data_IF_707631491606
#
_entry.id   IF_707631491606
#
_cell.length_a   1.000
_cell.length_b   1.000
_cell.length_c   1.000
_cell.angle_alpha   90.00
_cell.angle_beta   90.00
_cell.angle_gamma   90.00
#
_symmetry.space_group_name_H-M   'P 1'
#
loop_
_entity.id
_entity.type
_entity.pdbx_description
1 polymer ?
#
# COMPACT_ATOMS: atom_id res chain seq x y z
N UNK A 1 1.77 -5.04 -21.85
CA UNK A 1 2.06 -4.88 -20.31
C UNK A 1 0.72 -4.01 -20.14
N UNK A 2 -0.05 -4.70 -19.45
CA UNK A 2 -1.39 -4.19 -19.28
C UNK A 2 -1.13 -3.05 -17.56
N UNK A 3 -1.90 -1.73 -17.69
CA UNK A 3 -1.94 -1.14 -16.52
C UNK A 3 -3.70 -0.79 -16.15
N UNK A 4 -3.81 -1.72 -15.32
CA UNK A 4 -4.86 -1.28 -14.27
C UNK A 4 -4.89 -0.53 -13.46
N UNK A 5 -5.44 0.73 -13.26
CA UNK A 5 -5.66 1.83 -12.28
C UNK A 5 -6.31 1.72 -11.53
N UNK A 6 -6.90 1.58 -10.52
CA UNK A 6 -8.01 1.94 -9.21
C UNK A 6 -7.71 3.16 -8.58
N UNK A 7 -9.22 3.28 -8.46
CA UNK A 7 -9.39 4.26 -7.27
C UNK A 7 -10.06 3.68 -6.38
N UNK A 8 -9.37 3.53 -4.86
CA UNK A 8 -9.73 2.54 -3.55
C UNK A 8 -10.40 3.73 -3.01
N UNK A 9 -11.67 3.30 -2.33
CA UNK A 9 -12.36 4.42 -1.06
C UNK A 9 -12.61 3.33 0.23
N UNK A 10 -11.89 3.82 1.00
CA UNK A 10 -12.51 3.36 2.35
C UNK A 10 -14.33 4.15 3.15
N UNK A 11 -14.86 3.16 3.61
CA UNK A 11 -16.06 3.71 3.94
C UNK A 11 -16.37 3.18 5.17
N UNK A 12 -16.54 3.70 6.21
CA UNK A 12 -16.54 2.62 7.71
C UNK A 12 -14.99 1.28 7.60
N UNK A 13 -15.28 0.51 8.07
CA UNK A 13 -14.68 -1.14 8.01
C UNK A 13 -13.96 -1.56 6.67
N UNK A 14 -14.92 -1.26 5.69
CA UNK A 14 -14.70 -1.70 4.24
C UNK A 14 -13.93 -0.51 3.69
N UNK A 15 -12.82 -1.56 2.60
CA UNK A 15 -12.61 -0.53 1.66
C UNK A 15 -13.52 -1.53 0.17
N UNK A 16 -13.21 0.01 -0.61
CA UNK A 16 -13.83 -0.81 -2.46
C UNK A 16 -13.11 0.35 -3.13
N UNK A 17 -12.84 -0.74 -4.41
CA UNK A 17 -11.62 -0.01 -5.49
C UNK A 17 -12.59 -0.26 -6.63
N UNK A 18 -12.49 0.78 -7.70
CA UNK A 18 -13.02 0.40 -8.81
C UNK A 18 -11.79 0.94 -9.48
N UNK A 19 -12.09 0.26 -11.30
CA UNK A 19 -10.98 0.87 -12.38
C UNK A 19 -11.64 1.96 -12.54
N UNK A 20 -10.48 2.47 -12.97
CA UNK A 20 -10.56 4.11 -13.46
C UNK A 20 -10.97 4.04 -14.93
N UNK A 21 -10.26 3.06 -15.59
CA UNK A 21 -10.91 2.97 -17.10
C UNK A 21 -10.71 1.31 -17.16
N UNK A 22 -12.16 0.83 -16.94
CA UNK A 22 -12.88 -0.59 -17.28
C UNK A 22 -13.90 -0.82 -16.48
N UNK A 23 -14.02 -2.35 -16.25
CA UNK A 23 -14.98 -2.75 -15.25
C UNK A 23 -14.71 -3.38 -14.20
N UNK A 24 -13.55 -3.30 -13.68
CA UNK A 24 -12.88 -4.02 -12.60
C UNK A 24 -13.48 -4.07 -10.98
N UNK A 25 -13.85 -4.39 -10.48
CA UNK A 25 -13.93 -3.59 -8.77
C UNK A 25 -13.71 -4.40 -7.68
N UNK A 26 -13.54 -4.40 -6.79
CA UNK A 26 -13.67 -5.12 -5.66
C UNK A 26 -14.07 -4.30 -4.11
N UNK A 27 -14.59 -5.08 -3.21
CA UNK A 27 -14.59 -4.77 -1.73
C UNK A 27 -13.68 -5.74 -1.01
N UNK A 28 -13.20 -5.32 0.47
CA UNK A 28 -12.81 -5.88 1.29
C UNK A 28 -12.75 -5.18 2.47
N UNK A 29 -12.22 -6.03 3.71
CA UNK A 29 -12.01 -5.75 5.50
C UNK A 29 -10.78 -4.51 5.53
N UNK A 30 -9.96 -5.08 4.74
CA UNK A 30 -8.91 -4.41 4.71
C UNK A 30 -8.08 -4.12 3.14
N UNK A 31 -7.22 -2.94 3.22
CA UNK A 31 -6.31 -2.77 1.90
C UNK A 31 -5.83 -3.77 1.65
N UNK A 32 -5.08 -4.50 2.35
CA UNK A 32 -4.37 -6.06 1.73
C UNK A 32 -5.01 -7.44 1.35
N UNK A 33 -6.50 -7.72 1.81
CA UNK A 33 -7.57 -8.29 0.80
C UNK A 33 -7.63 -7.68 0.10
N UNK A 34 -8.06 -6.08 -0.61
CA UNK A 34 -8.33 -5.90 -1.53
C UNK A 34 -7.38 -5.26 -2.20
N UNK A 35 -5.87 -5.39 -2.24
CA UNK A 35 -5.12 -5.09 -3.06
C UNK A 35 -5.39 -6.67 -4.08
N UNK A 36 -4.51 -7.94 -3.09
CA UNK A 36 -5.34 -9.30 -3.14
C UNK A 36 -5.67 -9.69 -4.64
N UNK A 37 -6.89 -9.40 -4.02
CA UNK A 37 -8.30 -9.14 -4.93
C UNK A 37 -8.35 -8.84 -6.62
N UNK A 38 -7.90 -7.08 -6.40
CA UNK A 38 -7.60 -6.06 -7.47
C UNK A 38 -6.61 -7.23 -8.46
N UNK A 39 -5.36 -7.76 -8.00
CA UNK A 39 -4.19 -8.24 -8.48
C UNK A 39 -4.60 -9.41 -9.32
N UNK A 40 -5.60 -10.48 -8.46
CA UNK A 40 -5.85 -11.48 -8.86
C UNK A 40 -6.55 -11.17 -10.35
N UNK A 41 -8.10 -10.16 -10.01
CA UNK A 41 -8.75 -9.61 -11.29
C UNK A 41 -8.30 -8.88 -12.47
N UNK A 42 -7.01 -8.41 -12.29
CA UNK A 42 -5.98 -7.69 -13.22
C UNK A 42 -5.42 -9.12 -13.70
N UNK A 43 -4.99 -9.99 -12.70
CA UNK A 43 -4.52 -11.52 -13.53
C UNK A 43 -5.19 -12.06 -14.68
N UNK A 44 -6.32 -11.94 -14.00
CA UNK A 44 -7.15 -12.71 -14.84
C UNK A 44 -7.76 -11.95 -16.35
N UNK A 45 -6.96 -11.25 -16.22
CA UNK A 45 -7.82 -10.22 -17.21
C UNK A 45 -6.31 -9.87 -18.46
N UNK A 46 -5.33 -9.86 -17.62
CA UNK A 46 -3.91 -9.93 -18.44
C UNK A 46 -3.40 -10.75 -17.98
N UNK A 47 -2.34 -12.04 -18.68
CA UNK A 47 -1.54 -12.74 -18.54
C UNK A 47 -0.35 -12.52 -19.08
N UNK A 48 -0.18 -11.58 -19.58
CA UNK A 48 1.10 -10.98 -20.40
C UNK A 48 2.65 -11.08 -19.39
N UNK A 49 2.65 -11.38 -18.47
CA UNK A 49 3.66 -11.69 -17.96
C UNK A 49 3.59 -11.34 -15.96
N UNK A 50 5.12 -11.04 -15.48
CA UNK A 50 5.27 -10.61 -13.89
C UNK A 50 4.32 -9.56 -13.82
N UNK A 51 3.91 -9.38 -12.65
CA UNK A 51 3.05 -8.34 -12.05
C UNK A 51 3.67 -7.76 -11.17
N UNK A 52 3.71 -6.14 -11.01
CA UNK A 52 4.14 -5.03 -9.92
C UNK A 52 3.10 -4.43 -9.68
N UNK A 53 2.28 -4.24 -8.96
CA UNK A 53 1.65 -3.03 -8.01
C UNK A 53 2.23 -2.37 -6.88
N UNK A 54 1.36 -0.98 -6.92
CA UNK A 54 1.69 0.23 -6.09
C UNK A 54 0.46 0.58 -5.67
N UNK A 55 0.49 0.66 -4.30
CA UNK A 55 -0.80 1.11 -3.46
C UNK A 55 -0.42 2.55 -2.92
N UNK A 56 -0.75 3.84 -2.95
CA UNK A 56 -0.66 5.14 -2.56
C UNK A 56 -1.70 5.51 -2.27
N UNK A 57 -1.85 5.91 -0.98
CA UNK A 57 -2.98 6.76 -0.20
C UNK A 57 -3.02 8.18 -0.55
N UNK A 58 -4.02 9.08 -1.18
CA UNK A 58 -4.08 10.11 -0.94
C UNK A 58 -4.91 10.95 0.07
N UNK A 59 -5.34 10.43 0.83
CA UNK A 59 -5.76 11.22 1.92
C UNK A 59 -6.20 9.02 2.73
N UNK A 60 -6.53 9.65 4.04
CA UNK A 60 -6.61 8.39 4.88
C UNK A 60 -8.32 7.53 4.42
N UNK A 61 -8.86 8.09 3.91
CA UNK A 61 -9.83 7.55 3.17
C UNK A 61 -10.22 6.89 1.66
N UNK A 62 -8.74 7.63 0.84
CA UNK A 62 -8.99 6.85 -0.43
C UNK A 62 -7.26 6.49 -1.01
N UNK A 63 -7.38 6.23 -1.67
CA UNK A 63 -5.76 5.66 -2.59
C UNK A 63 -5.97 4.81 -3.46
N UNK A 64 -4.67 5.55 -4.76
CA UNK A 64 -4.43 4.84 -6.06
C UNK A 64 -4.04 3.81 -5.85
N UNK A 65 -4.53 2.51 -6.47
CA UNK A 65 -3.83 1.37 -6.65
C UNK A 65 -3.69 0.86 -8.00
N UNK A 66 -2.30 0.90 -8.53
CA UNK A 66 -1.80 0.74 -9.73
C UNK A 66 -1.59 -0.80 -9.59
N UNK A 67 -1.87 -1.75 -11.00
CA UNK A 67 -1.41 -3.11 -11.24
C UNK A 67 -0.67 -3.06 -12.58
N UNK A 68 0.20 -3.34 -12.80
CA UNK A 68 1.18 -3.49 -14.15
C UNK A 68 1.34 -4.80 -14.07
N UNK A 69 0.84 -5.24 -15.27
CA UNK A 69 1.26 -7.04 -15.79
C UNK A 69 1.59 -6.79 -17.06
N UNK A 70 2.95 -7.73 -16.97
CA UNK A 70 3.94 -7.72 -18.21
C UNK A 70 4.93 -6.77 -18.54
N UNK A 71 5.06 -6.26 -17.67
CA UNK A 71 6.00 -4.65 -17.42
C UNK A 71 7.04 -5.22 -16.72
N UNK A 72 7.79 -6.30 -16.44
CA UNK A 72 8.93 -7.34 -15.79
C UNK A 72 10.57 -6.61 -16.74
N UNK A 73 10.67 -5.45 -16.86
CA UNK A 73 11.64 -4.98 -17.65
C UNK A 73 12.34 -3.66 -17.74
N UNK A 74 13.25 -3.07 -16.73
CA UNK A 74 13.29 -1.63 -16.60
C UNK A 74 13.05 -0.89 -17.11
N UNK A 75 12.50 0.50 -17.43
CA UNK A 75 12.47 1.78 -17.80
C UNK A 75 11.02 2.43 -17.70
N UNK A 76 10.50 2.87 -17.11
CA UNK A 76 9.32 3.85 -17.32
C UNK A 76 8.27 3.99 -15.83
N UNK A 77 8.05 3.07 -15.01
CA UNK A 77 6.89 2.62 -13.97
C UNK A 77 7.22 2.66 -13.01
N UNK A 78 8.50 4.05 -12.43
CA UNK A 78 9.13 4.32 -10.99
C UNK A 78 7.89 5.27 -10.35
N UNK A 79 6.58 4.73 -10.27
CA UNK A 79 5.96 5.54 -9.13
C UNK A 79 6.37 5.03 -7.53
N UNK A 80 8.07 5.65 -7.45
CA UNK A 80 8.25 5.42 -6.01
C UNK A 80 7.78 6.28 -5.10
N UNK A 81 6.59 6.10 -4.80
CA UNK A 81 6.07 6.62 -3.54
C UNK A 81 4.94 5.51 -2.36
N UNK A 82 6.43 4.91 -1.40
CA UNK A 82 5.91 4.06 -0.35
C UNK A 82 6.42 2.67 -0.80
N UNK A 83 7.79 2.04 -0.07
CA UNK A 83 8.79 0.84 0.04
C UNK A 83 7.74 -0.39 -0.41
N UNK A 84 8.53 -0.67 -1.04
CA UNK A 84 8.46 -2.43 -1.29
C UNK A 84 9.42 -3.00 -2.52
N UNK A 85 10.81 -3.08 -2.42
CA UNK A 85 11.52 -3.91 -3.16
C UNK A 85 11.40 -4.84 -3.83
N UNK A 86 11.87 -5.10 -4.96
CA UNK A 86 12.05 -5.96 -6.33
C UNK A 86 11.35 -7.17 -5.68
N UNK A 87 10.47 -8.51 -5.88
CA UNK A 87 10.36 -9.86 -6.02
C UNK A 87 11.31 -10.42 -6.80
N UNK A 88 12.73 -10.95 -5.92
CA UNK A 88 13.10 -12.37 -6.67
C UNK A 88 12.36 -13.37 -6.17
N UNK A 89 11.65 -13.94 -6.77
CA UNK A 89 10.92 -15.24 -6.56
C UNK A 89 12.55 -16.29 -6.15
N UNK A 90 12.01 -17.11 -5.00
CA UNK A 90 13.02 -18.28 -4.91
C UNK A 90 12.14 -18.59 -3.87
N UNK A 91 11.91 -20.21 -4.05
CA UNK A 91 11.06 -21.29 -3.68
C UNK A 91 12.14 -21.62 -2.06
N UNK A 92 11.69 -22.46 -1.15
CA UNK A 92 12.77 -23.34 0.19
C UNK A 92 11.54 -23.26 1.14
N UNK A 93 10.32 -24.06 1.10
CA UNK A 93 10.07 -24.91 2.48
C UNK A 93 10.97 -25.43 3.51
N UNK A 94 11.08 -25.06 4.79
CA UNK A 94 11.12 -26.11 6.08
C UNK A 94 11.18 -25.44 7.08
N UNK A 95 10.30 -25.98 8.35
CA UNK A 95 11.27 -25.81 9.45
C UNK A 95 10.36 -24.92 10.50
N UNK A 96 9.44 -25.45 11.10
CA UNK A 96 8.37 -24.28 11.76
C UNK A 96 9.54 -24.61 13.48
N UNK A 97 9.48 -23.40 14.21
CA UNK A 97 8.83 -23.68 15.68
C UNK A 97 8.64 -22.01 16.10
N UNK A 98 7.86 -21.89 16.70
CA UNK A 98 7.22 -21.12 17.37
C UNK A 98 7.61 -20.98 18.82
N UNK A 99 8.37 -20.50 19.90
CA UNK A 99 8.04 -19.39 21.21
C UNK A 99 7.91 -18.15 21.28
N UNK A 100 6.99 -17.94 22.62
CA UNK A 100 6.97 -16.56 22.42
C UNK A 100 7.61 -15.70 23.76
N UNK A 101 7.88 -14.77 24.12
CA UNK A 101 7.52 -14.51 25.53
C UNK A 101 7.60 -12.56 25.72
N UNK A 102 6.50 -12.33 26.28
CA UNK A 102 5.80 -11.19 26.83
C UNK A 102 6.72 -10.08 27.30
N UNK A 103 6.30 -8.66 27.48
CA UNK A 103 7.46 -7.82 28.01
C UNK A 103 7.42 -7.48 29.70
N UNK A 104 8.08 -6.47 30.32
CA UNK A 104 8.44 -5.60 31.21
C UNK A 104 8.08 -4.31 30.91
N UNK A 105 7.08 -3.17 31.75
CA UNK A 105 7.06 -1.95 32.09
C UNK A 105 8.01 -1.23 32.83
N UNK A 106 8.30 -0.12 32.36
CA UNK A 106 8.57 0.86 33.78
C UNK A 106 8.62 2.01 32.86
N UNK A 107 8.07 3.28 33.91
CA UNK A 107 8.06 4.61 33.44
C UNK A 107 9.22 5.56 33.37
N UNK A 108 9.13 6.28 33.23
CA UNK A 108 9.69 8.09 33.65
C UNK A 108 9.36 8.90 32.82
N UNK A 109 8.35 9.47 33.47
CA UNK A 109 8.24 11.59 33.45
C UNK A 109 8.68 12.34 32.77
N UNK A 110 7.95 12.97 31.59
CA UNK A 110 7.33 14.27 32.17
C UNK A 110 8.18 15.96 31.69
N UNK A 111 7.53 16.40 30.85
CA UNK A 111 8.28 17.91 30.92
C UNK A 111 8.86 18.43 30.24
N UNK A 112 8.63 18.79 29.26
CA UNK A 112 8.88 20.66 28.53
C UNK A 112 7.99 20.86 27.40
N UNK A 113 6.86 21.74 28.18
CA UNK A 113 5.89 22.73 27.59
C UNK A 113 6.93 23.58 27.06
N UNK A 114 6.35 24.73 26.35
CA UNK A 114 6.68 26.12 25.87
C UNK A 114 7.84 26.17 24.55
N UNK A 115 7.50 25.77 23.47
CA UNK A 115 7.93 26.77 22.44
C UNK A 115 7.09 26.84 21.26
N UNK A 116 5.67 27.17 21.60
CA UNK A 116 4.28 27.41 20.52
C UNK A 116 4.15 28.98 20.53
N UNK A 117 4.79 29.50 20.39
CA UNK A 117 4.83 31.61 20.04
C UNK A 117 6.25 31.89 19.61
N UNK A 118 7.26 31.18 18.47
CA UNK A 118 8.17 31.63 17.61
C UNK A 118 7.99 30.82 16.05
N UNK A 119 7.23 29.97 15.81
CA UNK A 119 7.44 29.73 14.66
C UNK A 119 5.75 30.50 13.84
N UNK A 120 4.95 31.45 14.58
CA UNK A 120 3.74 31.97 14.10
C UNK A 120 3.70 33.54 13.93
N UNK A 121 4.99 34.38 13.79
CA UNK A 121 5.43 35.97 13.62
C UNK A 121 6.00 36.46 12.50
N UNK A 122 6.28 35.74 11.28
CA UNK A 122 7.38 35.81 10.17
C UNK A 122 7.24 34.79 9.27
N UNK A 123 6.13 34.76 8.79
CA UNK A 123 5.56 33.69 7.63
C UNK A 123 4.76 34.75 6.73
N UNK A 124 4.87 36.11 6.94
CA UNK A 124 4.53 37.00 5.65
C UNK A 124 5.42 38.25 6.01
N UNK A 125 6.18 38.17 6.54
CA UNK A 125 7.20 39.07 5.79
C UNK A 125 7.98 39.02 4.60
#
# INVERSE_FOLDING_TARGET
MGVFTFVCKSSGDEWSAKQLSGDLEASASSTFELQRKLVQAALSSDSSGGVQSSFSMVTPSSAVFQVIVGGGGGGGGAFIGGGGGGAAAAAGSAGGAAAPEAPPAEERKEEKEESDDDMGFSLFD
#
